data_IF_810407139175
#
_entry.id   IF_810407139175
#
_cell.length_a   1.000
_cell.length_b   1.000
_cell.length_c   1.000
_cell.angle_alpha   90.00
_cell.angle_beta   90.00
_cell.angle_gamma   90.00
#
_symmetry.space_group_name_H-M   'P 1'
#
loop_
_entity.id
_entity.type
_entity.pdbx_description
1 polymer ?
#
# COMPACT_ATOMS: atom_id res chain seq x y z
N UNK A 1 -24.09 39.16 -56.44
CA UNK A 1 -24.41 40.22 -54.43
C UNK A 1 -25.77 39.44 -54.60
N UNK A 2 -25.70 39.42 -53.02
CA UNK A 2 -27.08 38.64 -52.87
C UNK A 2 -27.68 37.15 -52.41
N UNK A 3 -27.19 36.48 -51.43
CA UNK A 3 -27.42 35.40 -50.37
C UNK A 3 -28.77 35.21 -50.88
N UNK A 4 -29.56 34.13 -50.51
CA UNK A 4 -30.02 33.34 -49.82
C UNK A 4 -31.08 32.52 -49.84
N UNK A 5 -30.62 31.15 -48.95
CA UNK A 5 -31.86 30.19 -48.87
C UNK A 5 -30.95 28.57 -48.73
N UNK A 6 -30.05 27.73 -48.00
CA UNK A 6 -30.28 26.73 -47.58
C UNK A 6 -30.91 26.82 -45.83
N UNK A 7 -31.98 25.64 -46.49
CA UNK A 7 -33.17 25.42 -45.17
C UNK A 7 -32.42 24.84 -43.94
N UNK A 8 -32.75 25.18 -42.46
CA UNK A 8 -31.71 25.02 -41.52
C UNK A 8 -32.83 23.39 -41.35
N UNK A 9 -32.11 22.29 -41.16
CA UNK A 9 -32.50 21.32 -40.30
C UNK A 9 -31.78 20.77 -39.42
N UNK A 10 -33.00 21.25 -38.23
CA UNK A 10 -32.30 20.67 -36.97
C UNK A 10 -31.97 19.53 -36.35
N UNK A 11 -30.91 19.44 -36.66
CA UNK A 11 -30.03 18.32 -35.42
C UNK A 11 -30.48 18.41 -34.13
N UNK A 12 -31.05 17.45 -33.46
CA UNK A 12 -31.73 17.34 -32.42
C UNK A 12 -30.47 17.12 -31.30
N UNK A 13 -29.20 17.95 -30.89
CA UNK A 13 -28.48 17.53 -29.62
C UNK A 13 -28.83 17.13 -28.81
N UNK A 14 -28.86 15.65 -28.47
CA UNK A 14 -29.25 14.74 -26.97
C UNK A 14 -28.03 15.75 -26.09
N UNK A 15 -28.34 16.58 -25.40
CA UNK A 15 -27.32 16.81 -24.16
C UNK A 15 -27.24 15.31 -23.91
N UNK A 16 -25.77 15.21 -23.59
CA UNK A 16 -25.41 13.97 -23.00
C UNK A 16 -25.35 14.74 -21.32
N UNK A 17 -26.31 14.02 -20.72
CA UNK A 17 -26.02 14.03 -19.25
C UNK A 17 -25.15 13.56 -18.89
N UNK A 18 -24.25 13.93 -18.58
CA UNK A 18 -22.78 13.76 -17.14
C UNK A 18 -23.16 13.59 -16.37
N UNK A 19 -23.40 11.65 -16.17
CA UNK A 19 -23.78 11.39 -14.61
C UNK A 19 -22.50 12.00 -14.10
N UNK A 20 -22.40 12.69 -13.04
CA UNK A 20 -21.91 13.19 -11.93
C UNK A 20 -21.16 11.84 -11.64
N UNK A 21 -19.63 11.19 -11.70
CA UNK A 21 -18.86 10.61 -10.82
C UNK A 21 -18.85 10.95 -9.67
N UNK A 22 -19.03 10.13 -8.90
CA UNK A 22 -19.22 9.81 -7.30
C UNK A 22 -17.55 10.18 -6.51
N UNK A 23 -17.35 11.17 -6.30
CA UNK A 23 -15.98 12.02 -5.66
C UNK A 23 -15.00 10.37 -5.44
N UNK A 24 -15.80 9.74 -4.48
CA UNK A 24 -15.07 8.50 -4.48
C UNK A 24 -14.08 7.66 -5.23
N UNK A 25 -15.10 7.43 -6.84
CA UNK A 25 -14.49 6.77 -7.54
C UNK A 25 -13.18 7.08 -8.01
N UNK A 26 -13.18 9.16 -8.39
CA UNK A 26 -12.18 9.21 -8.90
C UNK A 26 -10.83 9.71 -7.72
N UNK A 27 -11.20 9.66 -6.21
CA UNK A 27 -9.93 9.54 -5.08
C UNK A 27 -9.40 8.31 -5.30
N UNK A 28 -9.97 7.25 -5.34
CA UNK A 28 -9.65 5.67 -5.47
C UNK A 28 -8.66 5.88 -7.20
N UNK A 29 -9.27 6.31 -8.11
CA UNK A 29 -8.02 6.97 -9.43
C UNK A 29 -6.72 6.97 -8.86
N UNK A 30 -6.84 8.63 -8.15
CA UNK A 30 -5.62 9.19 -8.16
C UNK A 30 -4.87 8.27 -7.11
N UNK A 31 -5.00 7.64 -5.77
CA UNK A 31 -4.24 6.82 -5.57
C UNK A 31 -3.52 5.99 -6.42
N UNK A 32 -4.05 5.44 -7.37
CA UNK A 32 -3.43 4.60 -8.78
C UNK A 32 -2.42 5.02 -9.20
N UNK A 33 -3.29 6.68 -9.87
CA UNK A 33 -2.19 6.86 -10.84
C UNK A 33 -1.23 7.78 -9.68
N UNK A 34 -0.93 7.88 -8.33
CA UNK A 34 -0.37 8.69 -7.28
C UNK A 34 0.80 7.12 -7.27
N UNK A 35 0.46 6.10 -7.29
CA UNK A 35 1.44 4.78 -7.31
C UNK A 35 1.95 4.93 -8.42
N UNK A 36 1.94 4.85 -9.64
CA UNK A 36 2.22 4.83 -10.99
C UNK A 36 3.33 6.32 -11.37
N UNK A 37 2.91 7.41 -11.10
CA UNK A 37 3.36 8.38 -10.69
C UNK A 37 5.13 8.05 -9.94
N UNK A 38 4.75 7.55 -8.74
CA UNK A 38 6.07 7.13 -7.84
C UNK A 38 6.98 6.33 -8.59
N UNK A 39 6.33 5.45 -9.23
CA UNK A 39 7.57 4.60 -10.37
C UNK A 39 8.02 4.87 -11.59
N UNK A 40 7.97 6.34 -11.77
CA UNK A 40 8.17 6.99 -12.85
C UNK A 40 9.26 8.45 -12.35
N UNK A 41 8.87 8.65 -11.08
CA UNK A 41 9.68 9.54 -10.24
C UNK A 41 10.55 8.57 -9.87
N UNK A 42 11.56 8.43 -10.34
CA UNK A 42 12.97 7.48 -10.70
C UNK A 42 14.33 7.98 -9.75
N UNK A 43 14.60 9.34 -9.42
CA UNK A 43 14.98 10.20 -8.21
C UNK A 43 14.62 10.33 -7.30
N UNK A 44 13.08 10.16 -6.82
CA UNK A 44 11.75 10.57 -6.01
C UNK A 44 12.50 11.84 -5.20
N UNK A 45 12.22 12.82 -6.16
CA UNK A 45 12.16 14.62 -5.88
C UNK A 45 10.61 14.91 -5.91
N UNK A 46 9.73 14.34 -6.29
CA UNK A 46 8.58 15.03 -6.36
C UNK A 46 8.29 15.20 -8.24
N UNK A 47 8.71 15.07 -8.86
CA UNK A 47 8.72 15.22 -9.87
C UNK A 47 9.38 14.69 -11.09
N UNK A 48 8.68 14.53 -12.43
CA UNK A 48 9.19 13.58 -13.48
C UNK A 48 9.90 15.07 -14.11
N UNK A 49 10.97 14.48 -14.57
CA UNK A 49 11.73 15.44 -15.52
C UNK A 49 12.91 14.83 -16.54
N UNK A 50 13.60 15.58 -17.26
CA UNK A 50 14.53 14.63 -18.11
C UNK A 50 15.56 14.08 -17.20
N UNK A 51 15.92 14.37 -16.18
CA UNK A 51 16.80 13.50 -15.12
C UNK A 51 16.20 11.65 -15.09
N UNK A 52 14.85 11.58 -15.28
CA UNK A 52 14.39 10.47 -15.11
C UNK A 52 14.40 9.45 -16.44
N UNK A 53 13.88 9.87 -17.31
CA UNK A 53 14.20 9.87 -18.82
C UNK A 53 15.73 9.31 -18.93
N UNK A 54 16.39 10.27 -18.58
CA UNK A 54 17.50 10.03 -18.77
C UNK A 54 18.77 8.65 -18.12
N UNK A 55 18.21 8.88 -16.87
CA UNK A 55 18.09 7.37 -15.82
C UNK A 55 17.95 5.83 -16.90
N UNK A 56 16.55 6.03 -16.97
CA UNK A 56 15.92 4.76 -17.70
C UNK A 56 16.47 4.76 -18.66
N UNK A 57 17.10 5.60 -20.46
CA UNK A 57 17.64 5.34 -21.62
C UNK A 57 19.07 4.65 -21.21
N UNK A 58 19.89 5.13 -19.78
CA UNK A 58 20.88 4.83 -19.85
C UNK A 58 20.91 3.54 -19.08
N UNK A 59 19.91 2.68 -18.41
CA UNK A 59 19.64 1.22 -17.62
C UNK A 59 19.39 0.45 -19.04
N UNK A 60 18.53 1.12 -19.81
CA UNK A 60 17.44 -0.07 -20.43
C UNK A 60 18.64 -0.93 -21.38
N UNK A 61 19.99 -0.84 -22.28
CA UNK A 61 20.33 -1.14 -23.17
C UNK A 61 21.04 -2.31 -22.42
N UNK A 62 21.47 -1.68 -20.94
CA UNK A 62 22.58 -2.61 -20.00
C UNK A 62 22.09 -3.71 -19.56
N UNK A 63 20.51 -3.33 -19.10
CA UNK A 63 19.76 -4.45 -17.96
C UNK A 63 19.26 -5.47 -19.04
N UNK A 64 18.95 -5.09 -20.29
CA UNK A 64 18.43 -6.04 -21.85
C UNK A 64 19.90 -6.42 -22.62
N UNK A 65 20.48 -6.17 -22.16
CA UNK A 65 22.07 -7.39 -22.60
C UNK A 65 21.94 -6.22 -24.28
N UNK A 66 21.15 -5.47 -24.37
CA UNK A 66 21.41 -4.78 -26.17
C UNK A 66 22.84 -4.86 -27.01
N UNK A 67 22.49 -4.93 -28.10
CA UNK A 67 24.55 -4.07 -28.37
C UNK A 67 23.86 -2.85 -28.89
N UNK A 68 25.00 -1.88 -29.25
CA UNK A 68 25.01 -0.26 -28.97
C UNK A 68 23.91 -0.04 -30.69
N UNK A 69 24.02 -0.90 -31.54
CA UNK A 69 22.79 -0.23 -32.39
C UNK A 69 21.49 -0.58 -31.94
N UNK A 70 21.04 -1.72 -31.14
CA UNK A 70 19.63 -2.13 -30.55
C UNK A 70 19.42 -1.46 -29.79
N UNK A 71 20.43 -0.79 -28.40
CA UNK A 71 20.04 -0.05 -27.74
C UNK A 71 19.54 1.38 -27.63
N UNK A 72 20.09 1.72 -29.26
CA UNK A 72 20.61 3.33 -30.10
C UNK A 72 18.46 3.08 -30.20
N UNK A 73 18.23 1.90 -31.04
CA UNK A 73 16.68 1.76 -31.36
C UNK A 73 15.89 2.13 -30.05
N UNK A 74 16.12 1.30 -29.32
CA UNK A 74 15.32 1.35 -27.90
C UNK A 74 15.35 2.64 -27.49
N UNK A 75 16.51 3.57 -27.21
CA UNK A 75 15.93 4.44 -26.43
C UNK A 75 15.59 5.70 -27.35
N UNK A 76 15.41 5.24 -28.81
CA UNK A 76 14.77 6.39 -29.50
C UNK A 76 12.78 5.78 -28.96
N UNK A 77 12.57 5.00 -28.88
CA UNK A 77 11.34 4.41 -28.30
C UNK A 77 11.04 5.24 -27.50
N UNK A 78 12.04 4.67 -26.19
CA UNK A 78 11.62 5.14 -24.79
C UNK A 78 11.40 6.53 -24.37
N UNK A 79 12.48 7.01 -25.47
CA UNK A 79 12.67 8.62 -24.90
C UNK A 79 11.10 9.57 -25.64
N UNK A 80 10.40 8.68 -26.95
CA UNK A 80 9.50 8.64 -27.50
C UNK A 80 8.28 8.77 -27.06
N UNK A 81 8.02 7.29 -26.31
CA UNK A 81 7.62 7.33 -24.65
C UNK A 81 7.14 7.82 -23.92
N UNK A 82 8.42 8.01 -22.97
CA UNK A 82 8.14 9.71 -22.12
C UNK A 82 8.01 10.54 -22.57
N UNK A 83 8.27 11.40 -24.09
CA UNK A 83 8.00 12.85 -24.33
C UNK A 83 6.20 12.61 -25.06
N UNK A 84 5.63 11.76 -25.22
CA UNK A 84 4.53 11.18 -26.19
C UNK A 84 3.20 11.43 -24.58
N UNK A 85 3.71 10.29 -23.85
CA UNK A 85 2.12 9.85 -22.74
C UNK A 85 2.41 10.25 -21.66
N UNK A 86 3.86 10.52 -20.85
CA UNK A 86 4.31 11.00 -19.86
C UNK A 86 4.13 12.38 -19.34
N UNK A 87 5.56 13.01 -20.19
CA UNK A 87 5.70 13.98 -20.05
C UNK A 87 4.96 15.21 -20.81
N UNK A 88 4.11 14.77 -21.88
CA UNK A 88 2.96 15.31 -22.75
C UNK A 88 3.67 16.25 -23.26
N UNK A 89 4.88 16.64 -23.59
CA UNK A 89 5.39 17.99 -24.05
C UNK A 89 5.93 19.09 -23.11
N UNK A 90 5.65 18.41 -21.80
CA UNK A 90 5.88 19.44 -20.79
C UNK A 90 7.74 19.35 -20.21
N UNK A 91 8.26 19.76 -20.16
CA UNK A 91 9.79 20.08 -19.69
C UNK A 91 9.88 19.16 -18.23
N UNK A 92 9.23 19.38 -17.22
CA UNK A 92 8.26 18.61 -16.03
C UNK A 92 7.22 18.57 -15.51
N UNK A 93 6.72 17.60 -14.86
CA UNK A 93 5.62 16.98 -14.58
C UNK A 93 5.66 17.02 -12.74
N UNK A 94 4.90 17.84 -11.87
CA UNK A 94 4.99 17.18 -10.41
C UNK A 94 3.69 16.72 -10.48
N UNK A 95 3.88 15.53 -9.17
CA UNK A 95 2.80 14.70 -8.67
C UNK A 95 1.16 15.23 -8.53
N UNK A 96 1.42 16.29 -8.64
CA UNK A 96 -0.32 17.14 -8.59
C UNK A 96 -0.63 17.37 -10.10
N UNK A 97 0.32 17.60 -10.92
CA UNK A 97 0.34 18.04 -12.16
C UNK A 97 0.02 16.35 -13.04
N UNK A 98 0.56 15.35 -12.66
CA UNK A 98 0.16 14.08 -13.41
C UNK A 98 -0.91 14.14 -13.04
N UNK A 99 -1.57 13.75 -11.74
CA UNK A 99 -3.02 13.52 -11.11
C UNK A 99 -3.97 14.18 -11.84
N UNK A 100 -4.23 15.74 -11.99
CA UNK A 100 -4.59 16.47 -12.06
C UNK A 100 -4.93 16.49 -13.95
N UNK A 101 -3.97 16.23 -14.60
CA UNK A 101 -3.58 15.83 -15.68
C UNK A 101 -4.92 14.52 -16.08
N UNK A 102 -4.40 13.02 -15.70
CA UNK A 102 -5.20 12.58 -15.81
C UNK A 102 -6.56 12.83 -15.17
N UNK A 103 -7.17 12.82 -14.15
CA UNK A 103 -8.35 12.84 -14.14
C UNK A 103 -8.63 14.18 -14.94
N UNK A 104 -8.85 14.81 -15.44
CA UNK A 104 -9.14 15.54 -16.61
C UNK A 104 -9.55 15.29 -17.47
N UNK A 105 -8.62 14.32 -17.71
CA UNK A 105 -8.61 13.58 -19.38
C UNK A 105 -9.58 12.44 -19.08
N UNK A 106 -9.49 11.88 -18.15
CA UNK A 106 -10.71 10.72 -17.77
C UNK A 106 -12.19 10.87 -17.51
N UNK A 107 -12.13 12.18 -17.14
CA UNK A 107 -13.49 13.20 -16.76
C UNK A 107 -14.24 13.56 -18.21
N UNK A 108 -13.13 14.15 -18.95
CA UNK A 108 -13.38 14.73 -20.68
C UNK A 108 -14.14 13.72 -21.15
N UNK A 109 -13.26 12.13 -21.26
CA UNK A 109 -13.60 11.36 -22.07
C UNK A 109 -13.00 10.10 -21.89
N UNK A 110 -13.56 9.59 -21.17
CA UNK A 110 -13.30 8.32 -20.35
C UNK A 110 -13.20 6.96 -22.00
N UNK A 111 -13.95 6.96 -22.65
CA UNK A 111 -12.93 6.14 -23.85
C UNK A 111 -11.42 6.63 -24.52
N UNK A 112 -11.74 7.79 -25.33
CA UNK A 112 -10.54 8.40 -25.81
C UNK A 112 -9.23 8.23 -24.36
N UNK A 113 -9.23 8.05 -23.14
CA UNK A 113 -8.18 8.04 -22.20
C UNK A 113 -8.05 6.80 -22.00
N UNK A 114 -9.45 5.86 -22.01
CA UNK A 114 -8.75 4.53 -22.41
C UNK A 114 -7.66 3.72 -23.33
N UNK A 115 -7.91 4.65 -24.32
CA UNK A 115 -7.29 4.20 -26.03
C UNK A 115 -5.67 5.30 -25.97
N UNK A 116 -5.28 5.95 -25.21
CA UNK A 116 -4.12 6.57 -25.30
C UNK A 116 -3.38 5.30 -23.86
N UNK A 117 -4.67 5.08 -22.53
CA UNK A 117 -3.60 4.29 -21.62
C UNK A 117 -3.27 2.87 -22.53
N UNK A 118 -3.99 2.47 -23.07
CA UNK A 118 -3.79 1.25 -24.10
C UNK A 118 -2.35 1.51 -25.01
N UNK A 119 -2.86 2.71 -25.37
CA UNK A 119 -1.21 2.72 -26.91
C UNK A 119 -0.59 3.55 -25.97
N UNK A 120 -0.06 3.82 -24.95
CA UNK A 120 0.83 3.71 -24.05
C UNK A 120 1.57 2.69 -23.36
N UNK A 121 0.74 1.49 -23.13
CA UNK A 121 1.19 0.12 -22.61
C UNK A 121 1.46 -0.13 -24.08
N UNK A 122 0.93 -0.28 -25.36
CA UNK A 122 1.20 -1.24 -26.47
C UNK A 122 2.29 -0.91 -26.92
N UNK A 123 2.92 0.61 -26.57
CA UNK A 123 4.38 1.28 -27.49
C UNK A 123 5.49 0.44 -26.23
N UNK A 124 5.36 0.57 -24.72
CA UNK A 124 6.21 0.72 -24.23
C UNK A 124 6.36 -1.20 -24.39
N UNK A 125 5.99 -1.89 -24.46
CA UNK A 125 5.57 -3.65 -24.22
C UNK A 125 6.23 -3.67 -25.81
N UNK A 126 5.99 -3.39 -26.69
CA UNK A 126 6.97 -3.49 -28.24
C UNK A 126 8.18 -3.26 -27.99
N UNK A 127 8.91 -2.71 -26.26
CA UNK A 127 10.13 -2.30 -26.79
C UNK A 127 11.01 -3.35 -25.93
N UNK A 128 10.11 -3.37 -24.63
CA UNK A 128 10.55 -4.54 -23.46
C UNK A 128 10.70 -6.29 -24.12
N UNK A 129 9.58 -6.37 -25.34
CA UNK A 129 9.40 -7.23 -26.23
C UNK A 129 10.28 -7.56 -27.34
N UNK A 130 11.74 -7.62 -26.39
CA UNK A 130 13.06 -7.50 -27.11
C UNK A 130 13.36 -8.49 -28.35
N UNK A 131 12.90 -9.68 -27.89
CA UNK A 131 12.71 -10.96 -28.60
C UNK A 131 11.46 -11.15 -29.68
N UNK A 132 10.34 -10.67 -29.58
CA UNK A 132 9.77 -10.09 -30.46
C UNK A 132 8.58 -11.57 -30.88
N UNK A 133 8.56 -11.93 -29.51
CA UNK A 133 7.92 -13.58 -29.38
C UNK A 133 6.23 -13.06 -28.65
N UNK A 134 5.99 -11.63 -28.51
CA UNK A 134 4.65 -11.22 -27.93
C UNK A 134 4.17 -11.83 -26.69
N UNK A 135 5.16 -12.47 -26.14
CA UNK A 135 4.55 -13.22 -24.75
C UNK A 135 6.02 -12.06 -24.10
N UNK A 136 6.06 -12.01 -22.37
CA UNK A 136 6.44 -11.23 -21.54
C UNK A 136 6.76 -12.75 -20.76
N UNK A 137 8.13 -12.79 -20.52
CA UNK A 137 9.07 -13.61 -19.80
C UNK A 137 9.17 -12.79 -18.12
N UNK A 138 9.91 -13.51 -17.15
CA UNK A 138 9.84 -12.61 -15.53
C UNK A 138 11.09 -12.14 -16.54
N UNK A 139 11.99 -11.85 -16.63
CA UNK A 139 13.70 -11.91 -17.04
C UNK A 139 13.39 -10.58 -17.52
N UNK A 140 11.53 -10.05 -18.79
CA UNK A 140 11.48 -9.06 -19.53
C UNK A 140 10.71 -8.26 -18.40
N UNK A 141 10.24 -8.99 -17.35
CA UNK A 141 9.24 -8.27 -16.78
C UNK A 141 10.20 -7.35 -15.65
N UNK A 142 10.78 -8.22 -14.56
CA UNK A 142 11.79 -7.71 -14.06
C UNK A 142 13.03 -6.83 -14.60
N UNK A 143 13.11 -7.10 -15.58
CA UNK A 143 14.37 -6.04 -16.14
C UNK A 143 13.64 -4.95 -16.86
N UNK A 144 12.36 -4.77 -17.19
CA UNK A 144 11.61 -3.42 -17.46
C UNK A 144 11.53 -2.72 -16.26
N UNK A 145 11.27 -3.50 -15.07
CA UNK A 145 10.85 -2.57 -13.68
C UNK A 145 12.71 -2.37 -13.05
N UNK A 146 13.48 -3.05 -13.04
CA UNK A 146 15.42 -1.88 -13.23
C UNK A 146 15.34 -1.17 -13.92
N UNK A 147 14.62 -1.22 -15.03
CA UNK A 147 15.42 0.37 -16.00
C UNK A 147 14.55 1.96 -15.45
N UNK A 148 13.36 1.70 -14.49
CA UNK A 148 12.27 2.42 -13.67
C UNK A 148 12.92 2.67 -12.49
N UNK A 149 14.22 1.99 -12.06
CA UNK A 149 15.17 2.48 -10.46
C UNK A 149 14.56 1.01 -9.65
N UNK A 150 13.69 0.45 -9.83
CA UNK A 150 13.00 -0.84 -9.15
C UNK A 150 13.76 -2.24 -8.81
N UNK A 151 14.72 -2.28 -8.01
CA UNK A 151 15.92 -3.27 -8.35
C UNK A 151 15.39 -4.25 -7.11
N UNK A 152 13.74 -4.47 -6.98
CA UNK A 152 13.85 -5.53 -5.54
C UNK A 152 13.00 -6.74 -6.57
N UNK A 153 14.17 -7.47 -6.93
CA UNK A 153 13.61 -8.65 -8.00
C UNK A 153 12.62 -9.41 -7.19
N UNK A 154 12.76 -9.70 -5.99
CA UNK A 154 11.62 -10.81 -5.24
C UNK A 154 10.52 -10.67 -5.14
N UNK A 155 10.23 -8.55 -4.64
CA UNK A 155 8.82 -8.28 -4.79
C UNK A 155 8.62 -8.57 -6.51
N UNK A 156 9.27 -8.14 -7.46
CA UNK A 156 9.06 -8.43 -9.09
C UNK A 156 8.34 -9.18 -9.12
N UNK A 157 9.46 -10.64 -9.14
CA UNK A 157 9.04 -12.18 -9.35
C UNK A 157 7.58 -12.22 -8.52
N UNK A 158 7.22 -12.12 -7.35
CA UNK A 158 5.91 -12.49 -6.81
C UNK A 158 4.56 -11.50 -7.58
N UNK A 159 4.90 -10.16 -7.85
CA UNK A 159 4.10 -9.42 -8.86
C UNK A 159 3.91 -9.79 -10.29
N UNK A 160 5.10 -10.92 -10.72
CA UNK A 160 5.00 -11.15 -12.16
C UNK A 160 4.15 -12.70 -11.85
N UNK A 161 4.10 -13.66 -10.72
CA UNK A 161 3.61 -14.72 -10.33
C UNK A 161 2.34 -14.77 -10.26
N UNK A 162 1.44 -13.21 -9.90
CA UNK A 162 -0.03 -12.77 -9.67
C UNK A 162 -0.93 -13.42 -11.25
N UNK A 163 0.00 -12.66 -12.49
CA UNK A 163 -0.17 -13.20 -14.11
C UNK A 163 -0.46 -14.44 -13.85
N UNK A 164 -0.27 -15.11 -13.06
CA UNK A 164 -0.25 -16.84 -13.20
C UNK A 164 0.38 -17.74 -14.85
N UNK A 165 1.38 -16.85 -14.79
CA UNK A 165 2.10 -17.19 -16.16
C UNK A 165 1.95 -18.52 -16.83
N UNK A 166 1.83 -18.60 -17.89
CA UNK A 166 1.61 -20.30 -18.74
C UNK A 166 3.38 -20.46 -19.21
N UNK A 167 3.31 -21.78 -19.24
CA UNK A 167 4.94 -22.02 -19.40
C UNK A 167 6.25 -20.94 -18.58
N UNK A 168 5.75 -20.16 -17.69
CA UNK A 168 6.74 -18.85 -17.57
C UNK A 168 6.68 -17.60 -18.03
N UNK A 169 5.57 -17.30 -18.75
CA UNK A 169 5.30 -16.19 -19.81
C UNK A 169 4.22 -15.42 -19.81
N UNK A 170 4.01 -14.65 -20.00
CA UNK A 170 2.57 -13.72 -20.20
C UNK A 170 2.61 -13.86 -21.88
N UNK A 171 0.86 -13.64 -22.29
CA UNK A 171 0.66 -12.90 -23.40
C UNK A 171 0.89 -11.63 -23.21
N UNK A 172 1.61 -10.33 -24.18
CA UNK A 172 1.43 -9.42 -24.23
C UNK A 172 0.60 -8.47 -23.96
N UNK A 173 -0.74 -9.29 -24.76
CA UNK A 173 -1.81 -8.35 -24.36
C UNK A 173 -2.82 -8.28 -23.40
N UNK A 174 -2.04 -9.50 -22.88
CA UNK A 174 -3.25 -9.78 -21.58
C UNK A 174 -2.57 -8.42 -20.44
N UNK A 175 -0.56 -8.58 -20.34
CA UNK A 175 -0.35 -7.64 -19.61
C UNK A 175 -0.88 -6.55 -20.21
N UNK A 176 -0.84 -5.59 -21.40
CA UNK A 176 -1.27 -4.52 -21.65
C UNK A 176 -2.80 -4.50 -21.16
N UNK A 177 -3.64 -5.52 -21.20
CA UNK A 177 -5.83 -4.94 -20.63
C UNK A 177 -5.17 -4.87 -19.37
N UNK A 178 -4.30 -6.09 -18.41
CA UNK A 178 -3.74 -5.69 -16.79
C UNK A 178 -3.70 -4.45 -16.55
N UNK A 179 -2.90 -3.51 -17.04
CA UNK A 179 -2.45 -2.08 -16.88
C UNK A 179 -3.27 -1.42 -16.99
N UNK A 180 -4.16 -1.67 -18.06
CA UNK A 180 -5.39 -0.88 -18.69
C UNK A 180 -6.35 -0.34 -17.75
N UNK A 181 -6.45 -2.11 -16.80
CA UNK A 181 -7.86 -2.40 -15.69
C UNK A 181 -7.34 -1.77 -14.40
N UNK A 182 -6.14 -1.86 -14.40
CA UNK A 182 -5.15 -1.26 -13.24
C UNK A 182 -5.72 0.33 -13.33
N UNK A 183 -5.20 0.58 -14.16
CA UNK A 183 -5.19 2.58 -14.67
C UNK A 183 -6.75 2.93 -14.32
N UNK A 184 -7.04 2.78 -15.24
CA UNK A 184 -8.76 3.17 -15.89
C UNK A 184 -9.58 2.39 -14.85
N UNK A 185 -10.02 0.98 -14.38
CA UNK A 185 -10.83 0.51 -13.62
C UNK A 185 -11.41 0.95 -12.35
N UNK A 186 -12.46 2.04 -11.98
CA UNK A 186 -12.69 3.05 -11.27
C UNK A 186 -13.78 2.02 -9.44
N UNK A 187 -14.30 0.68 -10.55
CA UNK A 187 -14.65 -0.24 -9.79
C UNK A 187 -13.71 -0.61 -8.61
N UNK A 188 -14.22 0.12 -7.36
CA UNK A 188 -13.54 -0.23 -6.22
C UNK A 188 -13.59 -2.17 -5.46
N UNK A 189 -14.37 -2.32 -5.76
CA UNK A 189 -14.78 -3.81 -5.58
C UNK A 189 -14.47 -4.66 -6.33
N UNK A 190 -13.32 -4.46 -7.37
CA UNK A 190 -12.57 -5.31 -8.24
C UNK A 190 -11.08 -5.68 -7.84
N UNK A 191 -10.71 -6.70 -7.40
CA UNK A 191 -9.40 -6.81 -7.09
C UNK A 191 -8.30 -6.51 -8.21
N UNK A 192 -7.61 -5.46 -8.17
CA UNK A 192 -6.52 -4.70 -8.30
C UNK A 192 -4.93 -5.83 -8.31
N UNK A 193 -4.37 -5.64 -9.64
CA UNK A 193 -2.67 -6.41 -8.08
C UNK A 193 -1.90 -6.21 -6.99
N UNK A 194 -2.97 -5.08 -6.69
CA UNK A 194 -2.48 -4.77 -4.69
C UNK A 194 -3.21 -5.40 -4.21
N UNK A 195 -3.72 -6.99 -4.36
CA UNK A 195 -4.12 -7.81 -3.68
C UNK A 195 -3.79 -8.63 -2.56
N UNK A 196 -2.33 -8.53 -3.34
CA UNK A 196 -1.43 -9.33 -2.36
C UNK A 196 -0.51 -8.37 -1.22
N UNK A 197 -1.04 -7.04 -1.29
CA UNK A 197 -0.63 -6.16 -0.08
C UNK A 197 -1.72 -6.41 0.80
N UNK A 198 -2.58 -6.65 0.34
CA UNK A 198 -4.00 -6.82 1.39
C UNK A 198 -3.75 -8.51 1.92
N UNK A 199 -3.58 -8.89 0.87
CA UNK A 199 -3.19 -10.59 1.86
C UNK A 199 -2.35 -10.36 2.79
N UNK A 200 -0.74 -9.79 2.53
CA UNK A 200 0.34 -9.57 3.40
C UNK A 200 -0.04 -9.08 4.63
N UNK A 201 -1.18 -7.92 4.32
CA UNK A 201 -1.55 -7.00 5.55
C UNK A 201 -2.49 -7.88 6.22
N UNK A 202 -3.72 -8.53 5.72
CA UNK A 202 -4.42 -9.42 6.48
C UNK A 202 -3.64 -10.49 7.24
N UNK A 203 -2.52 -11.19 6.62
CA UNK A 203 -1.73 -11.78 7.78
C UNK A 203 -0.95 -11.35 8.90
N UNK A 204 -0.63 -9.62 8.44
CA UNK A 204 -0.25 -8.99 9.79
C UNK A 204 -1.24 -9.08 11.22
N UNK A 205 -2.28 -8.84 10.05
CA UNK A 205 -3.73 -8.63 11.79
C UNK A 205 -4.05 -9.92 12.52
N UNK A 206 -3.84 -11.26 11.18
CA UNK A 206 -4.34 -12.60 12.00
C UNK A 206 -3.02 -12.28 13.20
N UNK A 207 -2.11 -12.02 12.51
CA UNK A 207 -0.94 -12.52 13.83
C UNK A 207 -1.80 -11.22 15.46
N UNK A 208 -2.03 -10.43 14.69
CA UNK A 208 -2.17 -9.49 15.70
C UNK A 208 -3.41 -9.57 16.77
N UNK A 209 -4.63 -10.73 15.87
CA UNK A 209 -5.97 -11.30 16.23
C UNK A 209 -5.16 -12.27 17.47
N UNK A 210 -5.02 -12.95 16.85
CA UNK A 210 -4.19 -14.66 17.21
C UNK A 210 -3.93 -13.94 18.92
N UNK A 211 -3.13 -12.76 18.95
CA UNK A 211 -2.74 -12.13 20.11
C UNK A 211 -3.87 -11.95 20.99
N UNK A 212 -4.86 -10.90 20.49
CA UNK A 212 -5.90 -10.53 21.44
C UNK A 212 -7.04 -11.79 21.75
N UNK A 213 -7.12 -12.87 21.18
CA UNK A 213 -7.73 -13.61 21.17
C UNK A 213 -7.18 -15.17 22.03
N UNK A 214 -6.78 -14.13 23.25
CA UNK A 214 -5.64 -15.19 24.62
C UNK A 214 -6.34 -16.53 25.24
N UNK A 215 -7.87 -16.54 24.80
CA UNK A 215 -8.45 -17.80 24.85
C UNK A 215 -8.23 -18.63 23.93
N UNK A 216 -7.47 -18.56 22.90
CA UNK A 216 -7.51 -18.98 21.36
C UNK A 216 -8.97 -19.83 21.05
N UNK A 217 -10.28 -19.24 21.15
CA UNK A 217 -11.73 -19.57 20.71
C UNK A 217 -11.92 -19.08 19.49
N UNK A 218 -11.04 -18.39 19.09
CA UNK A 218 -11.22 -17.76 17.74
C UNK A 218 -12.16 -16.52 17.28
N UNK A 219 -12.31 -16.07 18.91
CA UNK A 219 -13.25 -14.94 18.87
C UNK A 219 -12.59 -13.93 19.50
N UNK A 220 -12.77 -12.75 19.19
CA UNK A 220 -12.60 -11.80 20.91
C UNK A 220 -13.77 -11.73 21.62
N UNK A 221 -13.60 -11.71 22.91
CA UNK A 221 -14.92 -11.57 23.34
C UNK A 221 -14.54 -10.77 24.78
N UNK A 222 -15.57 -10.54 26.02
CA UNK A 222 -15.02 -9.85 27.19
C UNK A 222 -14.41 -10.83 27.59
N UNK A 223 -13.96 -12.01 27.41
CA UNK A 223 -13.31 -12.92 28.82
C UNK A 223 -11.94 -13.03 28.27
N UNK A 224 -11.19 -12.15 26.90
CA UNK A 224 -10.33 -12.06 26.34
C UNK A 224 -9.80 -10.56 26.76
N UNK A 225 -10.64 -9.29 27.22
CA UNK A 225 -10.71 -8.18 27.73
C UNK A 225 -10.34 -8.57 29.43
N UNK A 226 -10.99 -9.39 30.10
CA UNK A 226 -11.16 -9.99 31.41
C UNK A 226 -9.45 -10.73 31.60
N UNK A 227 -9.16 -11.29 30.31
CA UNK A 227 -7.87 -12.01 30.78
C UNK A 227 -6.66 -11.19 30.91
N UNK A 228 -7.03 -10.19 30.08
CA UNK A 228 -5.92 -8.78 30.02
C UNK A 228 -5.74 -7.89 31.62
N UNK A 229 -7.13 -7.73 31.85
CA UNK A 229 -7.37 -7.15 33.09
C UNK A 229 -6.86 -7.83 34.19
N UNK A 230 -6.92 -8.95 34.56
CA UNK A 230 -6.58 -9.95 35.36
C UNK A 230 -4.87 -9.80 35.45
N UNK A 231 -4.62 -10.03 34.13
CA UNK A 231 -2.93 -10.14 34.06
C UNK A 231 -2.05 -8.57 34.35
N UNK A 232 -2.78 -7.47 33.92
CA UNK A 232 -2.51 -6.50 34.32
C UNK A 232 -1.54 -6.14 35.68
N UNK A 233 -2.67 -5.95 36.53
CA UNK A 233 -2.12 -5.71 37.99
C UNK A 233 -0.89 -6.94 38.68
N UNK A 234 -1.07 -8.05 38.06
CA UNK A 234 0.02 -8.88 38.58
C UNK A 234 1.63 -8.59 37.89
N UNK A 235 1.62 -8.60 36.54
CA UNK A 235 2.65 -7.86 35.71
C UNK A 235 3.18 -6.72 36.07
N UNK A 236 2.12 -5.62 36.19
CA UNK A 236 2.58 -4.05 36.47
C UNK A 236 3.04 -4.10 38.47
N UNK A 237 2.93 -4.59 39.41
CA UNK A 237 2.46 -4.55 40.36
C UNK A 237 2.53 -3.44 41.01
N UNK A 238 1.04 -2.53 40.50
CA UNK A 238 0.50 -1.41 40.46
C UNK A 238 -0.40 -1.01 42.01
N UNK A 239 -0.34 -0.36 42.83
CA UNK A 239 -1.49 -0.18 43.54
C UNK A 239 -2.67 -0.57 43.46
N UNK A 240 -3.52 -0.47 44.10
CA UNK A 240 -4.91 -0.64 43.75
C UNK A 240 -5.72 0.52 43.06
N UNK A 241 -5.18 1.60 43.41
CA UNK A 241 -5.59 2.59 42.60
C UNK A 241 -5.48 2.97 41.07
N UNK A 242 -3.75 2.71 41.13
CA UNK A 242 -3.31 2.65 39.71
C UNK A 242 -3.65 1.64 39.06
N UNK A 243 -4.28 0.41 39.22
CA UNK A 243 -5.05 -0.42 39.23
C UNK A 243 -5.81 -0.58 38.08
N UNK A 244 -6.94 0.23 39.19
CA UNK A 244 -8.60 0.67 38.58
C UNK A 244 -8.01 1.49 37.70
N UNK A 245 -7.35 2.26 37.78
CA UNK A 245 -7.34 3.37 36.45
C UNK A 245 -6.74 2.57 35.19
N UNK A 246 -5.67 1.94 35.49
CA UNK A 246 -5.50 1.11 34.41
C UNK A 246 -6.65 0.47 33.78
N UNK A 247 -6.78 -0.45 34.02
CA UNK A 247 -8.21 -0.80 34.26
C UNK A 247 -9.78 -0.53 33.42
N UNK A 248 -9.77 1.10 33.88
CA UNK A 248 -10.73 1.46 32.96
C UNK A 248 -10.16 1.87 32.20
N UNK A 249 -8.92 1.94 31.89
CA UNK A 249 -8.30 2.45 30.24
C UNK A 249 -7.89 1.34 29.15
N UNK A 250 -7.71 0.35 29.81
CA UNK A 250 -7.86 -1.33 29.04
C UNK A 250 -9.18 -1.26 28.35
N UNK A 251 -10.24 -1.14 28.84
CA UNK A 251 -11.50 -1.55 28.91
C UNK A 251 -12.01 -0.69 27.80
N UNK A 252 -11.69 0.27 27.84
CA UNK A 252 -12.23 1.52 26.82
C UNK A 252 -11.54 1.45 25.61
N UNK A 253 -10.21 1.10 25.99
CA UNK A 253 -9.45 0.64 24.58
C UNK A 253 -9.68 -0.23 23.44
N UNK A 254 -10.06 -1.46 24.32
CA UNK A 254 -10.82 -2.86 23.56
C UNK A 254 -12.35 -2.53 23.22
N UNK A 255 -12.75 -1.74 24.10
CA UNK A 255 -14.32 -1.37 23.15
C UNK A 255 -14.37 -0.06 22.29
N UNK A 256 -13.50 0.29 22.23
CA UNK A 256 -13.18 1.27 21.32
C UNK A 256 -12.83 1.30 19.95
N UNK A 257 -11.47 0.30 19.86
CA UNK A 257 -10.81 -0.02 18.81
C UNK A 257 -11.16 -1.50 18.60
N UNK A 258 -11.14 -2.42 19.17
CA UNK A 258 -11.75 -3.85 18.90
C UNK A 258 -13.09 -4.33 18.61
N UNK A 259 -13.43 -3.94 20.15
CA UNK A 259 -15.32 -4.32 19.88
C UNK A 259 -16.06 -3.47 19.22
N UNK A 260 -15.64 -2.16 19.16
CA UNK A 260 -16.53 -1.44 18.58
C UNK A 260 -18.10 -1.61 18.96
N UNK A 261 -18.16 -1.61 20.31
CA UNK A 261 -19.77 -2.19 20.73
C UNK A 261 -20.70 -3.56 20.37
N UNK A 262 -19.70 -4.06 19.90
CA UNK A 262 -20.20 -5.83 19.56
C UNK A 262 -19.62 -6.72 20.90
N UNK A 263 -20.29 -7.69 20.89
CA UNK A 263 -20.53 -8.77 22.04
C UNK A 263 -19.34 -9.31 21.66
N UNK A 264 -18.95 -9.79 20.28
CA UNK A 264 -17.57 -10.62 19.77
C UNK A 264 -17.83 -10.20 18.54
N UNK A 265 -16.42 -10.17 18.41
CA UNK A 265 -15.57 -10.85 16.68
C UNK A 265 -15.01 -11.92 16.87
N UNK A 266 -15.46 -12.20 15.77
CA UNK A 266 -14.89 -13.25 14.76
C UNK A 266 -13.85 -13.04 13.93
N UNK A 267 -12.17 -14.26 14.12
CA UNK A 267 -11.06 -13.56 13.44
C UNK A 267 -11.58 -12.57 12.03
N UNK A 268 -12.43 -13.31 10.82
CA UNK A 268 -12.74 -13.03 9.29
C UNK A 268 -13.07 -11.56 9.84
N UNK A 269 -14.50 -11.37 10.59
CA UNK A 269 -15.18 -9.59 11.17
C UNK A 269 -13.75 -8.93 11.78
N UNK A 270 -13.04 -9.25 11.92
CA UNK A 270 -11.52 -8.38 12.38
C UNK A 270 -10.57 -8.34 11.39
N UNK A 271 -10.23 -9.08 10.44
CA UNK A 271 -9.76 -8.93 8.86
C UNK A 271 -10.95 -7.97 8.24
N UNK A 272 -11.95 -8.31 8.33
CA UNK A 272 -12.53 -7.55 7.32
C UNK A 272 -13.15 -6.16 7.64
N UNK A 273 -12.98 -5.83 8.88
CA UNK A 273 -13.53 -4.42 8.67
C UNK A 273 -11.59 -3.55 9.03
N UNK A 274 -10.76 -4.43 9.40
CA UNK A 274 -9.37 -3.89 9.07
C UNK A 274 -9.26 -3.68 7.51
N UNK A 275 -9.33 -4.48 6.49
CA UNK A 275 -8.83 -4.33 5.15
C UNK A 275 -9.93 -2.99 4.98
N UNK A 276 -11.40 -3.24 5.37
CA UNK A 276 -12.60 -2.25 4.90
C UNK A 276 -11.71 -0.60 5.07
N UNK A 277 -11.28 -0.94 6.54
CA UNK A 277 -10.52 0.81 7.16
C UNK A 277 -9.46 1.19 6.15
N UNK A 278 -8.61 -0.17 6.02
CA UNK A 278 -7.37 0.23 4.87
C UNK A 278 -7.72 0.87 3.49
N UNK A 279 -8.71 0.19 3.28
CA UNK A 279 -8.85 0.29 1.82
C UNK A 279 -9.72 1.45 1.32
N UNK A 280 -10.66 2.07 2.35
CA UNK A 280 -11.97 3.42 2.38
C UNK A 280 -10.99 4.44 2.65
N UNK A 281 -10.16 4.49 3.12
CA UNK A 281 -9.02 5.87 3.47
C UNK A 281 -7.69 5.13 4.29
N UNK A 282 -6.87 5.11 3.76
CA UNK A 282 -5.64 4.25 4.30
C UNK A 282 -5.08 5.67 5.18
N UNK A 283 -5.37 7.02 5.26
CA UNK A 283 -4.52 8.08 6.05
C UNK A 283 -5.72 7.85 6.98
N UNK A 284 -6.90 8.18 7.42
CA UNK A 284 -7.84 7.59 8.20
C UNK A 284 -7.48 6.29 9.05
N UNK A 285 -7.09 5.57 8.64
CA UNK A 285 -7.23 4.10 9.09
C UNK A 285 -5.84 4.33 9.77
N UNK A 286 -4.63 4.71 9.18
CA UNK A 286 -3.60 5.36 9.52
C UNK A 286 -3.51 6.13 10.69
N UNK A 287 -4.41 7.47 11.21
CA UNK A 287 -4.96 8.33 12.20
C UNK A 287 -5.06 6.65 13.39
N UNK A 288 -6.26 6.07 13.48
CA UNK A 288 -6.95 5.10 13.72
C UNK A 288 -5.96 4.70 15.09
N UNK A 289 -5.05 3.56 13.97
CA UNK A 289 -3.92 2.86 14.43
C UNK A 289 -3.05 3.97 15.09
N UNK A 290 -2.56 4.79 15.13
CA UNK A 290 -1.61 6.09 15.55
C UNK A 290 -2.43 6.52 16.84
N UNK A 291 -4.13 6.62 16.66
CA UNK A 291 -4.59 6.71 18.27
C UNK A 291 -4.59 6.01 19.44
N UNK A 292 -4.76 4.60 18.51
CA UNK A 292 -4.77 3.40 19.12
C UNK A 292 -3.74 3.20 20.51
N UNK A 293 -2.45 3.20 19.35
CA UNK A 293 -1.19 3.35 20.13
C UNK A 293 -0.74 4.07 21.06
N UNK A 294 -1.42 5.40 20.44
CA UNK A 294 -1.35 6.63 21.80
C UNK A 294 -2.07 6.06 22.80
N UNK A 295 -3.25 5.73 22.76
CA UNK A 295 -3.70 5.06 23.76
C UNK A 295 -3.46 3.93 24.61
N UNK A 296 -2.95 3.06 23.51
CA UNK A 296 -2.07 2.00 24.34
C UNK A 296 -0.19 2.74 25.32
N UNK A 297 0.15 3.35 24.95
CA UNK A 297 1.54 4.06 25.50
C UNK A 297 1.03 4.81 26.63
N UNK A 298 0.00 5.36 26.42
CA UNK A 298 -0.49 5.80 27.77
C UNK A 298 -0.58 4.58 29.08
N UNK A 299 -0.95 3.59 28.97
CA UNK A 299 -0.78 2.24 29.84
C UNK A 299 0.43 1.67 30.28
N UNK A 300 1.19 1.54 28.67
CA UNK A 300 2.56 0.93 28.80
C UNK A 300 3.85 2.36 29.75
N UNK A 301 3.20 3.69 29.91
CA UNK A 301 4.07 4.29 30.20
C UNK A 301 3.76 4.74 31.82
N UNK A 302 3.28 3.96 32.13
CA UNK A 302 2.94 4.29 33.51
C UNK A 302 3.63 5.12 34.57
N UNK A 303 4.93 5.33 34.27
CA UNK A 303 5.50 6.38 34.98
C UNK A 303 5.51 7.70 34.51
N UNK A 304 5.07 8.05 33.63
CA UNK A 304 4.67 9.06 32.80
C UNK A 304 6.20 10.00 31.83
N UNK A 305 7.23 9.21 31.77
CA UNK A 305 8.23 9.12 31.40
C UNK A 305 8.74 9.45 29.69
N UNK A 306 7.34 9.33 29.44
CA UNK A 306 7.56 9.27 27.48
C UNK A 306 8.58 8.29 27.05
N UNK A 307 8.60 7.18 27.32
CA UNK A 307 9.87 6.40 27.33
C UNK A 307 9.99 4.89 27.66
N UNK A 308 10.05 4.17 26.76
CA UNK A 308 9.34 2.88 27.39
C UNK A 308 11.14 2.16 27.39
N UNK A 309 10.89 1.67 28.75
CA UNK A 309 11.85 0.60 28.99
C UNK A 309 11.79 -0.72 28.81
N UNK A 310 13.11 -1.63 28.61
CA UNK A 310 13.04 -3.10 28.22
C UNK A 310 11.91 -3.84 29.17
N UNK A 311 12.16 -3.50 30.66
CA UNK A 311 10.86 -3.77 31.13
C UNK A 311 9.47 -3.64 31.30
N UNK A 312 9.22 -2.56 31.16
CA UNK A 312 7.71 -2.14 31.13
C UNK A 312 7.14 -2.46 29.34
N UNK A 313 8.19 -2.82 28.38
CA UNK A 313 7.72 -3.11 26.97
C UNK A 313 7.55 -4.74 27.12
N UNK A 314 8.79 -5.92 28.06
CA UNK A 314 8.55 -6.92 28.33
C UNK A 314 7.29 -7.36 28.92
N UNK A 315 6.99 -6.47 29.87
CA UNK A 315 5.95 -6.48 31.03
C UNK A 315 4.44 -6.58 30.16
N UNK A 316 4.21 -5.05 29.09
CA UNK A 316 2.97 -4.98 28.28
C UNK A 316 2.61 -6.14 27.48
N UNK A 317 3.33 -6.85 27.17
CA UNK A 317 3.38 -8.11 26.10
C UNK A 317 2.72 -8.93 27.06
N UNK A 318 3.17 -9.33 28.06
CA UNK A 318 3.15 -10.27 29.04
C UNK A 318 1.10 -10.28 28.99
N UNK A 319 1.34 -9.07 29.59
CA UNK A 319 -0.59 -9.25 30.02
C UNK A 319 -1.37 -9.41 28.87
N UNK A 320 -0.80 -9.36 27.81
CA UNK A 320 -1.54 -9.92 26.34
C UNK A 320 -0.95 -11.49 26.11
N UNK A 321 -0.70 -12.33 27.03
CA UNK A 321 -0.49 -13.78 26.80
C UNK A 321 1.10 -14.24 26.07
N UNK A 322 1.42 -13.00 25.72
CA UNK A 322 3.26 -13.19 25.34
C UNK A 322 4.06 -13.03 26.46
N UNK A 323 4.39 -14.62 26.64
CA UNK A 323 5.45 -14.91 27.50
C UNK A 323 6.70 -14.96 27.30
N UNK A 324 7.32 -14.77 25.79
CA UNK A 324 8.70 -15.56 25.68
C UNK A 324 9.69 -14.37 25.54
N UNK A 325 10.29 -14.05 27.26
CA UNK A 325 11.05 -12.95 27.02
C UNK A 325 12.39 -12.82 26.26
N UNK A 326 12.73 -14.03 25.87
CA UNK A 326 14.03 -13.69 25.01
C UNK A 326 13.44 -12.94 23.19
N UNK A 327 12.57 -13.25 23.14
CA UNK A 327 12.12 -12.76 21.55
C UNK A 327 11.26 -11.50 21.71
N UNK A 328 10.67 -11.08 23.00
CA UNK A 328 10.29 -9.42 23.63
C UNK A 328 11.75 -9.09 23.71
N UNK A 329 13.37 -9.34 24.01
CA UNK A 329 14.12 -9.04 24.09
C UNK A 329 14.55 -8.64 22.60
N UNK A 330 14.51 -9.56 22.30
CA UNK A 330 15.07 -9.31 20.83
C UNK A 330 14.39 -8.51 20.11
N UNK A 331 12.88 -8.20 20.28
CA UNK A 331 12.36 -7.15 19.64
C UNK A 331 12.53 -5.64 20.15
N UNK A 332 12.88 -5.97 21.44
CA UNK A 332 13.51 -4.21 21.53
C UNK A 332 14.44 -3.46 21.13
N UNK A 333 15.07 -4.75 21.09
CA UNK A 333 16.76 -4.80 20.64
C UNK A 333 16.70 -3.88 19.16
N UNK A 334 15.93 -4.28 18.14
CA UNK A 334 15.71 -3.33 17.29
C UNK A 334 15.27 -1.88 17.16
N UNK A 335 15.06 -1.34 17.62
CA UNK A 335 14.55 -0.35 18.04
C UNK A 335 16.19 0.59 18.50
N UNK A 336 17.05 0.04 18.58
CA UNK A 336 18.37 0.11 19.03
C UNK A 336 18.18 1.66 20.02
N UNK A 337 17.60 1.10 21.45
CA UNK A 337 17.01 1.91 22.14
C UNK A 337 18.21 3.29 22.88
N UNK A 338 18.14 4.08 22.90
CA UNK A 338 19.16 5.29 23.25
C UNK A 338 19.15 5.12 25.31
N UNK A 339 20.53 4.79 25.63
CA UNK A 339 20.35 4.62 27.17
C UNK A 339 19.53 3.45 27.65
N UNK A 340 18.93 2.13 26.70
CA UNK A 340 18.24 1.43 27.44
C UNK A 340 17.12 1.70 26.97
N UNK A 341 16.01 2.56 26.51
CA UNK A 341 15.21 3.49 26.30
C UNK A 341 14.51 3.70 25.19
N UNK A 342 13.48 3.48 24.46
CA UNK A 342 12.71 3.68 23.63
C UNK A 342 12.09 5.18 24.09
N UNK A 343 11.80 6.20 22.93
CA UNK A 343 10.97 6.87 23.06
C UNK A 343 9.44 6.41 22.41
N UNK A 344 8.12 6.88 23.22
CA UNK A 344 6.88 6.45 22.55
C UNK A 344 6.55 7.07 21.42
N UNK A 345 6.94 7.49 20.59
CA UNK A 345 7.19 8.38 19.08
C UNK A 345 7.59 6.80 18.31
N UNK A 346 9.17 6.65 18.60
CA UNK A 346 9.56 5.52 18.01
C UNK A 346 9.05 4.36 18.13
N UNK A 347 8.32 3.86 19.30
CA UNK A 347 6.95 3.32 19.23
C UNK A 347 6.29 3.23 18.33
N UNK A 348 4.91 3.89 18.43
CA UNK A 348 4.12 4.12 17.56
C UNK A 348 4.11 4.29 16.11
N UNK A 349 5.43 5.08 15.45
CA UNK A 349 5.59 4.72 14.53
C UNK A 349 6.64 3.51 13.60
N UNK A 350 6.36 2.64 14.32
CA UNK A 350 7.01 1.17 13.98
C UNK A 350 5.69 0.58 14.22
N UNK A 351 4.82 0.20 15.05
CA UNK A 351 3.94 0.17 15.16
C UNK A 351 2.25 0.19 13.72
N UNK A 352 1.96 1.77 13.47
CA UNK A 352 2.14 2.20 12.28
C UNK A 352 2.36 1.46 11.54
N UNK A 353 3.78 1.42 11.38
CA UNK A 353 4.45 0.86 10.28
C UNK A 353 4.35 -0.57 10.09
N UNK A 354 4.09 -1.35 11.05
CA UNK A 354 3.39 -2.71 11.46
C UNK A 354 2.29 -3.19 10.26
N UNK A 355 1.08 -2.58 11.26
CA UNK A 355 -0.25 -2.49 10.79
C UNK A 355 -0.46 -2.24 9.38
N UNK A 356 0.01 -0.92 8.75
CA UNK A 356 -0.49 -0.36 7.96
C UNK A 356 0.72 -0.20 6.70
N UNK A 357 2.02 -0.81 7.10
CA UNK A 357 2.61 -0.88 6.05
C UNK A 357 2.61 -2.27 5.20
N UNK A 358 2.42 -2.14 3.52
CA UNK A 358 2.02 -3.19 2.54
C UNK A 358 3.12 -3.48 2.10
N UNK A 359 4.52 -2.56 2.21
CA UNK A 359 5.40 -3.31 1.56
C UNK A 359 6.07 -4.04 2.17
N UNK A 360 6.05 -5.27 1.13
CA UNK A 360 6.42 -6.66 1.82
C UNK A 360 8.29 -6.42 1.75
N UNK A 361 9.06 -5.72 1.46
CA UNK A 361 10.22 -5.46 1.32
C UNK A 361 10.38 -5.34 2.31
N UNK A 362 9.99 -4.27 3.52
CA UNK A 362 10.55 -3.61 4.88
C UNK A 362 9.66 -4.53 5.76
N UNK A 363 10.68 -5.67 5.93
CA UNK A 363 9.85 -6.22 7.07
C UNK A 363 10.56 -5.96 8.38
N UNK A 364 9.10 -5.62 9.15
CA UNK A 364 9.28 -5.06 10.41
C UNK A 364 9.60 -5.81 11.49
N UNK A 365 10.25 -5.47 12.47
CA UNK A 365 10.82 -6.30 13.88
C UNK A 365 9.64 -6.64 14.57
N UNK A 366 8.39 -6.23 14.51
CA UNK A 366 6.96 -6.27 15.42
C UNK A 366 6.41 -7.56 14.24
N UNK A 367 6.79 -7.94 13.23
CA UNK A 367 6.15 -8.74 12.58
C UNK A 367 6.92 -10.29 12.54
N UNK A 368 8.74 -10.09 13.00
CA UNK A 368 9.19 -10.76 13.20
C UNK A 368 8.67 -11.77 14.55
N UNK A 369 8.57 -10.60 15.31
CA UNK A 369 8.12 -11.00 16.88
C UNK A 369 6.99 -11.71 16.85
N UNK A 370 5.84 -11.39 16.53
CA UNK A 370 4.07 -12.28 16.27
C UNK A 370 4.13 -13.02 15.60
N UNK A 371 5.07 -13.58 14.18
CA UNK A 371 5.10 -14.41 13.47
C UNK A 371 6.04 -15.97 14.92
N UNK A 372 6.79 -15.18 14.95
CA UNK A 372 7.77 -16.24 15.76
C UNK A 372 7.36 -16.66 17.35
N UNK A 373 6.84 -15.89 17.93
CA UNK A 373 6.14 -15.89 19.36
C UNK A 373 4.85 -16.87 19.61
N UNK A 374 4.04 -16.83 18.58
CA UNK A 374 2.85 -17.35 18.38
C UNK A 374 3.03 -18.67 17.93
N UNK A 375 4.35 -19.61 17.52
CA UNK A 375 4.82 -20.32 17.20
C UNK A 375 5.51 -21.36 18.37
#
# INVERSE_FOLDING_TARGET
MQLSKIENTAVCSKSITITSMSSGNIEFLREKWSYWFDSLDVNHDGKITKADVDFTLKQFPVVEGLSEKEGKLADDQIEKWWNTYILRGKHEISKEEFLDDFEKEYAENKTNFLETIKSLFEHISNVIDTDKTKMISLDNYVNSFKTLGHDNEKVLQKAFELYKPSHGTIPIQEYIDDWVVFIANDDQSKPDLTSDNIEFLRKKWSYWFDTLDVNHDGKITKADVDYTLNQFPIVEGLSKIEGKLADDQIEKWWNTYILKGKHEVSKEGFLDDFEKGYTESKSNFIAIIKSLCEDMTNIIDADKTKMISLDNYVKAFKTVGLDNEKLLQKAFAHYKPSHGMISIQEYIDDWVVFIANDDQSKPDCVYDVYKNGLM
#
